data_IF_905155275737
#
_entry.id   IF_905155275737
#
_cell.length_a   1.000
_cell.length_b   1.000
_cell.length_c   1.000
_cell.angle_alpha   90.00
_cell.angle_beta   90.00
_cell.angle_gamma   90.00
#
_symmetry.space_group_name_H-M   'P 1'
#
loop_
_entity.id
_entity.type
_entity.pdbx_description
1 polymer ?
#
# COMPACT_ATOMS: atom_id res chain seq x y z
N UNK A 1 14.04 -5.70 -20.27
CA UNK A 1 14.39 -7.12 -20.64
C UNK A 1 13.47 -7.10 -21.71
N UNK A 2 13.95 -7.52 -23.27
CA UNK A 2 12.67 -8.24 -24.11
C UNK A 2 11.78 -8.80 -23.57
N UNK A 3 10.44 -8.61 -24.28
CA UNK A 3 9.37 -9.64 -23.73
C UNK A 3 9.53 -10.73 -24.11
N UNK A 4 10.14 -11.48 -24.97
CA UNK A 4 10.32 -12.85 -25.61
C UNK A 4 11.50 -13.25 -24.30
N UNK A 5 12.30 -12.21 -23.83
CA UNK A 5 13.16 -13.08 -22.93
C UNK A 5 12.58 -13.53 -21.37
N UNK A 6 11.42 -11.89 -20.79
CA UNK A 6 10.36 -12.50 -19.89
C UNK A 6 9.90 -13.85 -20.04
N UNK A 7 9.14 -13.83 -21.19
CA UNK A 7 7.97 -15.64 -20.86
C UNK A 7 9.05 -16.27 -20.82
N UNK A 8 10.28 -16.68 -21.19
CA UNK A 8 11.27 -17.59 -21.06
C UNK A 8 11.32 -18.13 -19.56
N UNK A 9 11.47 -16.74 -18.94
CA UNK A 9 11.44 -17.12 -17.03
C UNK A 9 10.13 -17.56 -16.65
N UNK A 10 9.12 -17.18 -17.24
CA UNK A 10 7.81 -17.38 -16.83
C UNK A 10 7.79 -19.94 -17.04
N UNK A 11 8.48 -19.94 -17.85
CA UNK A 11 8.31 -21.55 -18.32
C UNK A 11 9.99 -22.23 -17.27
N UNK A 12 10.70 -21.11 -16.74
CA UNK A 12 11.36 -21.84 -15.57
C UNK A 12 11.22 -22.56 -14.44
N UNK A 13 12.05 -23.27 -14.06
CA UNK A 13 11.02 -24.70 -12.95
C UNK A 13 10.86 -23.71 -11.20
N UNK A 14 11.67 -22.45 -10.86
CA UNK A 14 11.57 -22.15 -9.81
C UNK A 14 10.25 -20.91 -10.08
N UNK A 15 9.87 -20.69 -11.18
CA UNK A 15 8.76 -19.67 -11.13
C UNK A 15 7.79 -21.08 -11.09
N UNK A 16 7.65 -21.88 -11.88
CA UNK A 16 6.31 -22.99 -11.56
C UNK A 16 6.16 -23.39 -9.89
N UNK A 17 7.19 -23.51 -9.69
CA UNK A 17 6.95 -23.63 -8.21
C UNK A 17 6.80 -22.61 -7.01
N UNK A 18 6.92 -21.21 -7.28
CA UNK A 18 6.94 -20.40 -6.94
C UNK A 18 5.53 -19.40 -7.01
N UNK A 19 5.12 -19.95 -8.40
CA UNK A 19 3.61 -19.58 -8.69
C UNK A 19 2.45 -20.76 -7.83
N UNK A 20 2.99 -21.89 -8.04
CA UNK A 20 1.84 -22.68 -7.34
C UNK A 20 2.22 -22.50 -5.52
N UNK A 21 3.06 -22.19 -5.24
CA UNK A 21 3.44 -22.14 -4.04
C UNK A 21 2.34 -20.80 -3.65
N UNK A 22 2.24 -19.56 -4.52
CA UNK A 22 1.61 -18.17 -3.56
C UNK A 22 -0.24 -18.62 -4.27
N UNK A 23 -0.52 -19.40 -5.42
CA UNK A 23 -1.88 -20.28 -5.73
C UNK A 23 -2.55 -20.85 -4.41
N UNK A 24 -1.55 -21.68 -3.97
CA UNK A 24 -1.67 -22.30 -2.67
C UNK A 24 -2.14 -21.27 -1.90
N UNK A 25 -1.20 -20.37 -1.04
CA UNK A 25 -1.39 -19.40 -0.04
C UNK A 25 -3.30 -18.77 -0.11
N UNK A 26 -3.34 -18.40 -1.49
CA UNK A 26 -4.68 -17.65 -1.41
C UNK A 26 -5.74 -18.94 -2.22
N UNK A 27 -5.87 -20.46 -1.56
CA UNK A 27 -6.62 -20.79 -2.08
C UNK A 27 -6.68 -21.33 -3.28
N UNK A 28 -6.30 -20.96 -4.42
CA UNK A 28 -6.26 -21.34 -5.83
C UNK A 28 -7.91 -20.01 -6.13
N UNK A 29 -8.10 -19.07 -5.40
CA UNK A 29 -8.77 -18.13 -6.06
C UNK A 29 -8.28 -17.13 -5.66
N UNK A 30 -8.79 -15.61 -6.89
CA UNK A 30 -8.36 -14.56 -6.90
C UNK A 30 -8.36 -13.76 -5.57
N UNK A 31 -7.73 -12.94 -5.12
CA UNK A 31 -7.81 -12.28 -3.62
C UNK A 31 -8.34 -11.16 -4.06
N UNK A 32 -8.89 -10.69 -5.07
CA UNK A 32 -9.82 -9.48 -5.37
C UNK A 32 -10.90 -9.54 -5.23
N UNK A 33 -11.45 -10.72 -6.13
CA UNK A 33 -13.12 -11.00 -6.10
C UNK A 33 -13.28 -12.20 -5.86
N UNK A 34 -12.33 -13.14 -5.49
CA UNK A 34 -13.18 -14.80 -4.88
C UNK A 34 -13.11 -15.81 -6.10
N UNK A 35 -13.31 -15.35 -7.09
CA UNK A 35 -13.21 -15.98 -8.58
C UNK A 35 -11.99 -16.96 -8.43
N UNK A 36 -12.36 -18.42 -8.83
CA UNK A 36 -11.88 -19.44 -8.61
C UNK A 36 -11.94 -20.91 -9.99
N UNK A 37 -12.91 -20.34 -10.71
CA UNK A 37 -13.10 -21.08 -12.05
C UNK A 37 -12.38 -20.52 -13.26
N UNK A 38 -12.16 -19.44 -13.19
CA UNK A 38 -11.31 -18.64 -14.11
C UNK A 38 -9.66 -18.79 -14.46
N UNK A 39 -9.15 -18.75 -15.39
CA UNK A 39 -7.93 -18.53 -15.46
C UNK A 39 -6.58 -17.98 -14.06
N UNK A 40 -6.23 -18.56 -13.59
CA UNK A 40 -5.67 -17.51 -12.50
C UNK A 40 -4.22 -17.57 -13.02
N UNK A 41 -3.50 -16.05 -12.62
CA UNK A 41 -2.56 -15.39 -12.61
C UNK A 41 -1.61 -15.03 -11.29
N UNK A 42 -0.44 -15.17 -11.22
CA UNK A 42 0.16 -14.58 -10.40
C UNK A 42 0.86 -13.38 -10.90
N UNK A 43 0.28 -12.44 -10.28
CA UNK A 43 1.01 -10.56 -9.97
C UNK A 43 1.90 -10.59 -9.24
N UNK A 44 2.95 -9.55 -9.89
CA UNK A 44 3.69 -8.65 -9.13
C UNK A 44 3.54 -7.04 -8.75
N UNK A 45 3.35 -7.08 -7.27
CA UNK A 45 3.02 -5.69 -6.77
C UNK A 45 4.51 -4.78 -7.30
N UNK A 46 5.29 -4.70 -6.97
CA UNK A 46 5.92 -4.41 -7.69
C UNK A 46 7.11 -4.93 -8.59
N UNK A 47 7.90 -4.14 -9.43
CA UNK A 47 8.99 -4.98 -10.00
C UNK A 47 10.21 -3.99 -9.59
N UNK A 48 11.53 -4.85 -9.67
CA UNK A 48 12.99 -4.31 -9.47
C UNK A 48 13.59 -5.19 -10.48
N UNK A 49 14.44 -4.06 -11.66
CA UNK A 49 14.96 -4.36 -12.96
C UNK A 49 15.99 -5.22 -12.83
N UNK A 50 16.59 -5.86 -11.59
CA UNK A 50 17.61 -7.43 -11.43
C UNK A 50 17.17 -8.07 -10.90
N UNK A 51 15.97 -8.53 -10.52
CA UNK A 51 15.32 -9.78 -9.61
C UNK A 51 14.39 -10.30 -10.85
N UNK A 52 14.73 -11.65 -10.89
CA UNK A 52 13.45 -12.89 -11.84
C UNK A 52 12.22 -13.30 -11.11
N UNK A 53 11.55 -13.43 -11.57
CA UNK A 53 9.88 -13.25 -11.20
C UNK A 53 9.84 -14.05 -9.93
N UNK A 54 10.88 -15.65 -9.81
CA UNK A 54 10.64 -15.64 -8.08
C UNK A 54 11.26 -16.04 -6.92
N UNK A 55 12.20 -14.83 -7.30
CA UNK A 55 12.88 -13.79 -6.24
C UNK A 55 12.46 -12.84 -5.50
N UNK A 56 11.04 -12.58 -5.68
CA UNK A 56 9.85 -11.46 -4.89
C UNK A 56 9.94 -12.42 -3.28
N UNK A 57 9.80 -11.79 -2.41
CA UNK A 57 8.86 -12.29 -1.09
C UNK A 57 7.07 -12.59 -1.60
N UNK A 58 6.68 -13.70 -0.79
CA UNK A 58 5.91 -13.82 -1.10
C UNK A 58 4.72 -12.96 -1.10
N UNK A 59 5.03 -11.51 0.03
CA UNK A 59 3.99 -10.75 0.52
C UNK A 59 3.89 -9.30 -0.86
N UNK A 60 4.98 -9.99 -1.91
CA UNK A 60 4.82 -9.21 -3.21
C UNK A 60 4.64 -9.56 -4.48
N UNK A 61 4.03 -11.06 -3.93
CA UNK A 61 2.76 -11.52 -5.44
C UNK A 61 1.35 -11.95 -4.48
N UNK A 62 0.64 -12.09 -5.64
CA UNK A 62 -0.54 -12.52 -5.27
C UNK A 62 -1.41 -13.11 -6.61
N UNK A 63 -2.24 -14.05 -6.24
CA UNK A 63 -3.25 -14.57 -6.97
C UNK A 63 -4.21 -13.70 -7.83
N UNK A 64 -4.56 -13.36 -8.66
CA UNK A 64 -5.51 -12.65 -9.52
C UNK A 64 -6.23 -13.23 -10.49
N UNK A 65 -7.74 -14.00 -11.23
CA UNK A 65 -7.77 -14.19 -12.23
C UNK A 65 -7.85 -13.13 -13.60
N UNK A 66 -7.96 -13.74 -14.70
CA UNK A 66 -7.25 -13.39 -15.99
C UNK A 66 -8.33 -11.64 -15.76
N UNK A 67 -9.16 -11.57 -15.74
CA UNK A 67 -9.95 -10.40 -15.54
C UNK A 67 -9.30 -8.99 -14.28
N UNK A 68 -9.03 -9.14 -13.33
CA UNK A 68 -8.75 -8.23 -12.40
C UNK A 68 -7.69 -8.79 -12.32
N UNK A 69 -6.55 -9.77 -12.96
CA UNK A 69 -5.16 -9.30 -13.33
C UNK A 69 -4.64 -8.25 -14.46
N UNK A 70 -5.87 -8.35 -15.39
CA UNK A 70 -5.56 -7.16 -16.92
C UNK A 70 -6.20 -6.13 -16.52
N UNK A 71 -7.34 -5.73 -15.53
CA UNK A 71 -7.58 -4.64 -14.97
C UNK A 71 -6.96 -3.57 -14.07
N UNK A 72 -5.86 -5.26 -13.65
CA UNK A 72 -4.39 -4.11 -12.66
C UNK A 72 -3.37 -3.52 -13.30
N UNK A 73 -3.29 -3.95 -14.59
CA UNK A 73 -2.42 -3.66 -15.53
C UNK A 73 -3.03 -2.28 -16.56
N UNK A 74 -4.38 -2.59 -16.74
CA UNK A 74 -4.57 -1.48 -17.32
C UNK A 74 -4.96 -0.15 -16.49
N UNK A 75 -5.55 -0.21 -15.56
CA UNK A 75 -5.87 1.05 -14.43
C UNK A 75 -5.29 1.42 -13.58
N UNK A 76 -3.99 0.47 -12.75
CA UNK A 76 -3.27 1.11 -12.05
C UNK A 76 -2.56 2.35 -12.41
N UNK A 77 -1.79 2.87 -13.56
CA UNK A 77 -1.01 4.03 -14.22
C UNK A 77 -2.17 4.98 -13.98
N UNK A 78 -3.45 4.71 -14.15
CA UNK A 78 -3.95 6.11 -14.42
C UNK A 78 -4.83 6.46 -12.15
N UNK A 79 -4.66 5.50 -11.68
CA UNK A 79 -4.95 6.13 -10.31
C UNK A 79 -3.80 6.47 -9.59
N UNK A 80 -2.72 6.10 -9.89
CA UNK A 80 -1.33 6.63 -8.93
C UNK A 80 -1.41 7.46 -10.18
N UNK A 81 -1.57 8.16 -11.30
CA UNK A 81 -1.23 9.56 -11.61
C UNK A 81 -2.25 10.43 -11.74
N UNK A 82 -3.45 10.19 -11.54
CA UNK A 82 -4.53 10.68 -10.72
C UNK A 82 -4.35 11.26 -9.11
N UNK A 83 -4.07 10.18 -8.64
CA UNK A 83 -3.65 10.31 -7.08
C UNK A 83 -2.72 12.16 -6.64
N UNK A 84 -1.43 11.48 -7.95
CA UNK A 84 -0.05 12.60 -7.25
C UNK A 84 -0.76 13.55 -7.92
N UNK A 85 -1.26 14.07 -9.07
CA UNK A 85 -1.82 14.91 -9.99
C UNK A 85 -2.98 16.07 -8.78
N UNK A 86 -4.43 15.34 -8.20
CA UNK A 86 -4.86 15.64 -7.25
C UNK A 86 -3.84 16.11 -6.10
N UNK A 87 -3.18 15.68 -5.34
CA UNK A 87 -1.99 16.14 -3.78
C UNK A 87 -1.86 17.66 -4.33
N UNK A 88 -1.04 17.49 -5.95
CA UNK A 88 -1.03 18.81 -6.44
C UNK A 88 -1.42 19.64 -7.15
N UNK A 89 -2.97 19.63 -6.90
CA UNK A 89 -3.97 20.36 -7.21
C UNK A 89 -4.03 21.19 -5.77
N UNK A 90 -3.59 20.84 -4.64
CA UNK A 90 -4.13 21.05 -3.47
C UNK A 90 -2.77 22.09 -3.00
N UNK A 91 -1.33 22.02 -3.97
CA UNK A 91 -0.66 22.43 -3.21
C UNK A 91 0.38 21.59 -2.69
N UNK A 92 0.06 20.22 -2.36
CA UNK A 92 1.66 19.83 -1.95
C UNK A 92 2.43 19.28 -2.44
N UNK A 93 3.58 18.93 -2.25
CA UNK A 93 4.78 19.04 -2.46
C UNK A 93 5.17 17.58 -2.51
N UNK A 94 6.54 17.17 -3.14
CA UNK A 94 7.72 16.17 -2.47
C UNK A 94 7.44 15.72 -1.63
N UNK A 95 7.69 16.58 -0.92
CA UNK A 95 8.05 16.20 0.74
C UNK A 95 6.79 15.72 1.62
N UNK A 96 5.32 16.21 1.38
CA UNK A 96 4.36 15.55 1.88
C UNK A 96 4.01 14.53 1.22
N UNK A 97 4.27 13.96 0.10
CA UNK A 97 4.46 12.82 -0.49
C UNK A 97 5.12 11.43 0.03
N UNK A 98 6.68 12.11 0.66
CA UNK A 98 7.02 11.48 0.88
C UNK A 98 7.17 11.22 2.38
N UNK A 99 6.23 12.47 3.29
CA UNK A 99 5.60 12.05 4.39
C UNK A 99 4.53 10.79 4.58
N UNK A 100 3.38 10.83 3.61
CA UNK A 100 2.77 9.47 3.38
C UNK A 100 3.23 8.35 2.84
N UNK A 101 4.69 8.17 2.01
CA UNK A 101 5.63 6.88 2.04
C UNK A 101 6.73 6.63 3.25
N UNK A 102 6.48 7.64 4.10
CA UNK A 102 7.16 7.35 5.11
C UNK A 102 6.04 7.00 6.20
N UNK A 103 4.84 7.56 6.60
CA UNK A 103 4.10 6.37 7.36
C UNK A 103 3.87 5.42 7.01
N UNK A 104 3.54 4.81 5.71
CA UNK A 104 3.76 3.14 5.56
C UNK A 104 4.76 3.05 5.58
N UNK A 105 5.98 2.71 5.69
CA UNK A 105 7.33 2.24 5.75
C UNK A 105 7.21 2.22 7.45
N UNK A 106 7.38 3.15 8.01
CA UNK A 106 6.80 3.60 9.72
C UNK A 106 6.13 2.19 10.32
N UNK A 107 4.95 2.14 9.75
CA UNK A 107 3.47 1.47 9.93
C UNK A 107 4.01 -0.24 9.61
N UNK A 108 4.54 -0.32 8.47
CA UNK A 108 5.04 -1.90 8.39
C UNK A 108 6.60 -2.18 9.40
N UNK A 109 7.17 -1.03 9.82
CA UNK A 109 8.40 -1.52 10.12
C UNK A 109 8.12 -1.58 11.99
N UNK A 110 6.73 -1.02 12.43
CA UNK A 110 6.24 -1.44 13.94
C UNK A 110 5.90 -2.43 14.01
N UNK A 111 4.70 -2.70 13.07
CA UNK A 111 3.47 -3.96 12.96
C UNK A 111 3.67 -5.29 12.06
N UNK A 112 4.72 -5.34 11.19
CA UNK A 112 5.12 -5.99 10.32
C UNK A 112 4.41 -6.01 9.24
N UNK A 113 4.45 -6.92 7.95
CA UNK A 113 3.46 -6.30 6.70
C UNK A 113 1.88 -6.47 6.97
N UNK A 114 1.61 -7.70 7.35
CA UNK A 114 0.04 -8.17 7.52
C UNK A 114 -0.71 -7.01 8.12
N UNK A 115 -0.39 -6.78 9.76
CA UNK A 115 -0.91 -5.75 10.51
C UNK A 115 -0.52 -4.55 9.86
N UNK A 116 0.50 -3.91 9.37
CA UNK A 116 0.18 -2.63 8.06
C UNK A 116 -0.73 -2.49 7.19
N UNK A 117 -0.87 -3.69 6.57
CA UNK A 117 -1.93 -3.81 5.61
C UNK A 117 -3.68 -3.84 6.18
N UNK A 118 -3.76 -4.64 6.81
CA UNK A 118 -4.91 -4.81 7.72
C UNK A 118 -5.30 -3.29 8.10
N UNK A 119 -4.47 -2.50 9.02
CA UNK A 119 -4.73 -1.11 9.81
C UNK A 119 -4.88 0.18 7.84
N UNK A 120 -3.52 -0.11 7.08
CA UNK A 120 -4.45 0.64 5.89
C UNK A 120 -5.55 0.24 5.35
N UNK A 121 -5.83 -1.04 4.99
CA UNK A 121 -7.41 -1.17 4.75
C UNK A 121 -8.61 -0.92 5.13
N UNK A 122 -8.49 -0.71 6.49
CA UNK A 122 -9.33 0.18 7.58
C UNK A 122 -9.47 1.42 7.29
N UNK A 123 -8.19 2.09 6.51
CA UNK A 123 -8.55 3.64 6.50
C UNK A 123 -9.00 3.53 5.23
N UNK A 124 -8.57 3.27 4.17
CA UNK A 124 -9.37 3.18 2.95
C UNK A 124 -10.66 3.02 2.88
N UNK A 125 -11.24 2.03 3.86
CA UNK A 125 -12.51 1.84 4.25
C UNK A 125 -13.59 2.50 4.89
N UNK A 126 -13.25 3.43 5.34
CA UNK A 126 -13.69 4.89 6.19
C UNK A 126 -13.03 5.90 5.41
N UNK A 127 -12.18 5.99 4.25
CA UNK A 127 -12.02 7.08 3.03
C UNK A 127 -13.36 6.65 2.00
N UNK A 128 -13.41 5.35 1.43
CA UNK A 128 -14.37 4.97 0.62
C UNK A 128 -15.85 5.33 0.84
N UNK A 129 -16.43 5.30 2.01
CA UNK A 129 -17.54 5.76 2.83
C UNK A 129 -18.04 7.33 2.53
N UNK A 130 -16.67 8.23 2.19
CA UNK A 130 -16.73 9.33 2.12
C UNK A 130 -17.10 10.22 1.02
N UNK A 131 -17.25 8.80 0.22
CA UNK A 131 -17.77 8.93 -1.34
C UNK A 131 -19.39 8.98 -0.94
N UNK A 132 -20.09 8.29 0.27
CA UNK A 132 -21.65 7.96 -0.08
C UNK A 132 -21.89 8.80 0.87
N UNK A 133 -20.87 9.11 2.31
CA UNK A 133 -21.68 10.18 3.45
C UNK A 133 -20.65 11.26 3.97
N UNK A 134 -20.54 12.08 2.99
CA UNK A 134 -19.56 13.58 3.13
C UNK A 134 -19.02 14.01 4.63
N UNK A 135 -20.05 13.82 5.89
CA UNK A 135 -19.73 13.95 7.06
C UNK A 135 -18.95 12.92 7.48
N UNK A 136 -18.17 12.01 7.39
CA UNK A 136 -17.51 11.20 7.61
C UNK A 136 -15.54 12.12 6.77
N UNK A 137 -15.78 12.70 5.93
CA UNK A 137 -14.91 13.94 6.14
C UNK A 137 -14.35 14.42 7.18
N UNK A 138 -15.60 15.10 7.64
CA UNK A 138 -15.18 15.73 8.64
C UNK A 138 -15.31 15.53 9.74
N UNK A 139 -15.33 14.16 9.74
CA UNK A 139 -14.90 13.49 10.98
C UNK A 139 -13.41 13.17 11.29
N UNK A 140 -13.06 12.44 10.07
CA UNK A 140 -11.98 11.95 9.72
C UNK A 140 -10.59 13.43 9.92
N UNK A 141 -10.99 14.44 9.36
CA UNK A 141 -10.12 15.91 9.38
C UNK A 141 -10.51 15.96 10.78
N UNK A 142 -11.38 16.31 11.77
CA UNK A 142 -11.34 16.52 13.25
C UNK A 142 -10.72 16.02 13.64
N UNK A 143 -10.43 14.34 14.16
CA UNK A 143 -9.89 13.46 14.66
C UNK A 143 -8.32 13.77 14.30
N UNK A 144 -8.25 14.09 13.14
CA UNK A 144 -6.84 14.09 12.85
C UNK A 144 -6.23 16.15 13.74
N UNK A 145 -7.17 17.11 13.15
CA UNK A 145 -6.70 17.95 14.03
C UNK A 145 -6.82 17.92 15.69
N UNK A 146 -7.89 16.83 16.12
CA UNK A 146 -7.45 16.98 17.44
C UNK A 146 -6.15 16.15 18.33
N UNK A 147 -5.81 15.05 16.88
CA UNK A 147 -4.79 14.37 17.45
C UNK A 147 -3.40 15.21 17.42
N UNK A 148 -3.25 16.47 16.52
CA UNK A 148 -2.15 17.13 16.18
C UNK A 148 -2.25 18.40 17.63
N UNK A 149 -3.35 18.75 17.21
CA UNK A 149 -3.43 20.03 18.83
C UNK A 149 -2.83 19.23 20.15
N UNK A 150 -3.12 18.01 20.71
CA UNK A 150 -2.78 17.28 21.34
C UNK A 150 -1.16 17.06 21.55
N UNK A 151 -1.02 16.77 20.82
CA UNK A 151 0.54 16.09 20.42
C UNK A 151 1.61 17.49 20.62
N UNK A 152 0.94 19.18 20.11
CA UNK A 152 1.53 20.21 20.11
C UNK A 152 1.77 20.61 21.65
N UNK A 153 0.72 20.38 22.27
CA UNK A 153 0.17 20.86 23.47
C UNK A 153 1.57 19.59 24.54
N UNK A 154 1.61 18.52 24.24
CA UNK A 154 2.70 17.79 25.52
C UNK A 154 4.17 18.18 24.73
N UNK A 155 3.83 18.27 23.88
CA UNK A 155 5.55 18.81 22.86
C UNK A 155 5.81 20.36 23.77
N UNK A 156 5.26 21.16 23.44
CA UNK A 156 5.42 22.39 24.41
C UNK A 156 5.81 22.20 25.63
N UNK A 157 4.40 21.32 26.65
CA UNK A 157 5.09 21.12 28.01
C UNK A 157 6.33 20.48 28.33
N UNK A 158 6.86 19.58 27.49
CA UNK A 158 7.56 18.74 27.91
C UNK A 158 9.44 19.85 27.59
N UNK A 159 9.35 21.27 26.68
CA UNK A 159 10.43 22.16 26.48
C UNK A 159 10.17 22.90 27.80
N UNK A 160 9.15 23.28 27.93
CA UNK A 160 8.57 24.00 29.50
C UNK A 160 9.70 24.12 30.51
N UNK A 161 9.52 22.32 30.66
CA UNK A 161 10.16 21.57 31.57
C UNK A 161 11.75 21.11 31.91
N UNK A 162 12.04 21.08 30.79
CA UNK A 162 14.08 21.29 30.25
C UNK A 162 14.23 22.61 30.64
N UNK A 163 13.59 23.66 30.41
CA UNK A 163 14.13 25.34 30.79
C UNK A 163 14.53 25.46 32.24
N UNK A 164 13.12 24.86 33.02
CA UNK A 164 13.49 24.90 34.27
C UNK A 164 14.18 24.06 35.08
N UNK A 165 14.88 23.24 34.37
CA UNK A 165 15.71 22.28 35.26
C UNK A 165 17.33 22.28 34.66
N UNK A 166 17.51 23.24 34.07
CA UNK A 166 18.81 23.68 33.67
C UNK A 166 19.03 24.93 34.37
N UNK A 167 18.07 25.88 35.17
CA UNK A 167 18.25 26.65 36.07
C UNK A 167 18.58 26.60 37.73
N UNK A 168 19.04 25.66 38.24
CA UNK A 168 19.50 25.46 39.53
C UNK A 168 20.37 25.12 39.59
#
# INVERSE_FOLDING_TARGET
MKKDSYRQLLLHPNWQKKRLEIMSRDQFSCVQCGENEKTLNVHHLYYESSKAPWEYPSSALVTLCATCHEDEHETRGEYETGLIRELRSLGLLAGDVGTIRNLVASLRASCGQEKAKESLDAILEAMAWSVCEPVVIDELVFIAKEYVSKRLAQIERAYSHKDGSEAT
#
